data_IF_004184810445
#
_entry.id   IF_004184810445
#
_cell.length_a   1.000
_cell.length_b   1.000
_cell.length_c   1.000
_cell.angle_alpha   90.00
_cell.angle_beta   90.00
_cell.angle_gamma   90.00
#
_symmetry.space_group_name_H-M   'P 1'
#
loop_
_entity.id
_entity.type
_entity.pdbx_description
1 polymer ?
#
# COMPACT_ATOMS: atom_id res chain seq x y z
N UNK A 1 11.79 -8.76 -17.43
CA UNK A 1 11.12 -8.55 -16.37
C UNK A 1 9.77 -8.85 -16.48
N UNK A 2 9.02 -9.94 -15.24
CA UNK A 2 7.92 -10.58 -15.80
C UNK A 2 6.93 -10.28 -14.63
N UNK A 3 5.73 -9.86 -15.13
CA UNK A 3 4.54 -9.27 -14.31
C UNK A 3 3.16 -10.44 -14.36
N UNK A 4 3.20 -10.33 -12.89
CA UNK A 4 2.52 -11.38 -12.80
C UNK A 4 0.78 -10.35 -12.35
N UNK A 5 0.11 -10.31 -13.01
CA UNK A 5 -1.92 -10.08 -12.51
C UNK A 5 -2.32 -11.18 -11.45
N UNK A 6 -2.62 -10.77 -10.43
CA UNK A 6 -3.45 -11.63 -9.63
C UNK A 6 -4.82 -10.98 -9.45
N UNK A 7 -5.70 -11.34 -9.85
CA UNK A 7 -7.27 -11.66 -9.88
C UNK A 7 -8.01 -12.61 -8.69
N UNK A 8 -7.97 -11.25 -7.54
CA UNK A 8 -9.08 -12.34 -6.53
C UNK A 8 -10.25 -11.33 -6.61
N UNK A 9 -11.15 -11.96 -7.73
CA UNK A 9 -12.33 -11.46 -7.51
C UNK A 9 -13.55 -12.69 -7.97
N UNK A 10 -15.25 -12.49 -7.29
CA UNK A 10 -15.66 -13.70 -7.56
C UNK A 10 -16.24 -14.03 -9.27
N UNK A 11 -15.83 -12.82 -9.81
CA UNK A 11 -16.33 -13.05 -11.77
C UNK A 11 -14.72 -12.80 -12.12
N UNK A 12 -14.49 -13.62 -12.84
CA UNK A 12 -12.92 -12.84 -13.97
C UNK A 12 -13.64 -12.64 -14.77
N UNK A 13 -14.42 -12.24 -15.49
CA UNK A 13 -15.18 -11.06 -16.41
C UNK A 13 -15.40 -10.19 -15.90
N UNK A 14 -15.23 -8.83 -15.47
CA UNK A 14 -16.06 -8.09 -14.63
C UNK A 14 -15.24 -6.72 -14.41
N UNK A 15 -15.57 -5.74 -13.96
CA UNK A 15 -14.84 -4.13 -13.29
C UNK A 15 -13.00 -4.38 -13.21
N UNK A 16 -12.72 -5.46 -12.16
CA UNK A 16 -11.79 -5.69 -11.83
C UNK A 16 -10.83 -6.20 -12.89
N UNK A 17 -11.24 -7.09 -13.51
CA UNK A 17 -10.47 -7.73 -14.90
C UNK A 17 -9.99 -6.85 -16.13
N UNK A 18 -11.34 -5.92 -16.14
CA UNK A 18 -10.97 -4.69 -16.99
C UNK A 18 -9.77 -3.69 -16.85
N UNK A 19 -10.17 -3.59 -15.17
CA UNK A 19 -8.59 -2.06 -14.52
C UNK A 19 -7.20 -3.60 -14.91
N UNK A 20 -7.27 -4.88 -14.69
CA UNK A 20 -6.35 -5.68 -14.41
C UNK A 20 -5.25 -5.35 -15.79
N UNK A 21 -6.57 -5.57 -17.10
CA UNK A 21 -6.02 -5.78 -18.49
C UNK A 21 -5.55 -4.46 -19.13
N UNK A 22 -6.29 -3.49 -18.28
CA UNK A 22 -6.00 -1.98 -19.33
C UNK A 22 -4.09 -1.89 -18.83
N UNK A 23 -4.01 -2.50 -17.03
CA UNK A 23 -2.24 -1.88 -16.75
C UNK A 23 -1.85 -3.14 -17.00
N UNK A 24 -1.59 -3.95 -17.82
CA UNK A 24 -0.86 -5.54 -18.21
C UNK A 24 -0.83 -5.13 -19.61
N UNK A 25 -1.55 -4.75 -20.66
CA UNK A 25 -1.68 -4.29 -21.77
C UNK A 25 -0.89 -3.08 -21.83
N UNK A 26 -0.02 -2.22 -20.99
CA UNK A 26 0.90 -1.49 -21.32
C UNK A 26 2.10 -1.97 -20.78
N UNK A 27 2.54 -3.30 -20.58
CA UNK A 27 3.58 -4.33 -20.50
C UNK A 27 4.27 -4.46 -21.67
N UNK A 28 5.27 -4.04 -22.27
CA UNK A 28 6.46 -3.73 -23.33
C UNK A 28 7.45 -5.13 -23.23
N UNK A 29 7.43 -5.30 -24.89
CA UNK A 29 8.68 -6.24 -24.90
C UNK A 29 9.95 -5.47 -24.57
N UNK A 30 11.33 -5.98 -23.54
CA UNK A 30 11.54 -7.85 -23.69
C UNK A 30 10.10 -8.30 -22.70
N UNK A 31 9.32 -7.57 -21.85
CA UNK A 31 8.99 -7.80 -20.88
C UNK A 31 7.77 -8.58 -20.97
N UNK A 32 7.39 -9.27 -20.17
CA UNK A 32 6.22 -10.16 -20.48
C UNK A 32 4.75 -10.33 -18.87
N UNK A 33 4.00 -10.94 -19.47
CA UNK A 33 2.87 -10.39 -18.38
C UNK A 33 2.23 -11.33 -18.82
N UNK A 34 1.42 -12.29 -17.48
CA UNK A 34 0.30 -13.30 -17.44
C UNK A 34 -0.36 -12.81 -16.11
N UNK A 35 -1.74 -13.68 -16.27
CA UNK A 35 -2.49 -13.47 -15.29
C UNK A 35 -2.92 -14.51 -14.46
N UNK A 36 -3.29 -14.85 -13.24
CA UNK A 36 -3.55 -16.43 -12.73
C UNK A 36 -5.56 -15.12 -11.87
N UNK A 37 -6.48 -16.10 -11.92
CA UNK A 37 -7.57 -15.88 -11.50
C UNK A 37 -7.51 -17.32 -10.26
N UNK A 38 -7.65 -16.46 -9.08
CA UNK A 38 -7.69 -17.24 -7.82
C UNK A 38 -8.33 -18.31 -7.72
N UNK A 39 -9.59 -17.75 -8.30
CA UNK A 39 -11.24 -18.73 -8.16
C UNK A 39 -10.63 -20.18 -8.48
N UNK A 40 -9.88 -19.94 -10.05
CA UNK A 40 -9.12 -21.46 -10.50
C UNK A 40 -8.51 -22.29 -9.67
N UNK A 41 -7.71 -22.13 -8.58
CA UNK A 41 -7.10 -22.30 -7.42
C UNK A 41 -7.90 -23.14 -6.15
N UNK A 42 -7.79 -23.90 -5.83
CA UNK A 42 -8.44 -24.15 -4.05
C UNK A 42 -6.66 -24.16 -3.70
N UNK A 43 -7.09 -22.77 -2.56
CA UNK A 43 -5.95 -22.22 -1.74
C UNK A 43 -6.63 -22.70 -0.48
N UNK A 44 -5.58 -23.26 0.16
CA UNK A 44 -6.04 -23.84 1.42
C UNK A 44 -4.49 -23.48 2.29
N UNK A 45 -4.38 -23.76 3.81
CA UNK A 45 -3.26 -22.92 4.84
C UNK A 45 -2.55 -23.91 4.31
N UNK A 46 -1.20 -23.20 4.32
CA UNK A 46 0.05 -25.05 4.61
C UNK A 46 -0.50 -25.75 5.93
N UNK A 47 0.04 -26.93 5.98
CA UNK A 47 -0.08 -28.03 6.58
C UNK A 47 0.98 -28.57 7.30
N UNK A 48 1.48 -28.65 8.19
CA UNK A 48 3.15 -29.55 8.91
C UNK A 48 3.00 -31.08 8.41
N UNK A 49 3.83 -31.28 7.38
CA UNK A 49 3.74 -32.69 6.88
C UNK A 49 3.00 -33.02 5.44
N UNK A 50 2.46 -32.04 5.32
CA UNK A 50 1.28 -32.23 4.03
C UNK A 50 1.94 -31.32 2.71
N UNK A 51 1.72 -32.01 1.27
CA UNK A 51 2.25 -30.95 0.75
C UNK A 51 0.66 -30.08 0.38
N UNK A 52 1.45 -29.02 -0.49
CA UNK A 52 0.45 -28.12 -0.64
C UNK A 52 0.78 -27.57 -2.26
N UNK A 53 0.76 -28.61 -3.30
CA UNK A 53 0.85 -28.28 -4.78
C UNK A 53 0.08 -26.67 -5.45
N UNK A 54 -0.97 -27.28 -5.33
CA UNK A 54 -1.54 -25.26 -5.46
C UNK A 54 -0.64 -23.92 -5.10
N UNK A 55 -0.49 -24.30 -3.74
CA UNK A 55 0.08 -23.05 -3.14
C UNK A 55 1.53 -23.22 -3.68
N UNK A 56 2.43 -24.16 -4.10
CA UNK A 56 3.86 -24.58 -4.29
C UNK A 56 3.69 -23.47 -5.93
N UNK A 57 2.30 -23.86 -6.74
CA UNK A 57 2.73 -23.57 -8.41
C UNK A 57 2.50 -21.64 -7.57
N UNK A 58 1.35 -21.36 -6.97
CA UNK A 58 1.39 -20.05 -7.04
C UNK A 58 2.65 -19.13 -6.82
N UNK A 59 3.21 -19.92 -5.50
CA UNK A 59 4.71 -19.42 -5.08
C UNK A 59 6.19 -18.93 -6.25
N UNK A 60 5.91 -20.48 -7.23
CA UNK A 60 6.61 -20.06 -8.49
C UNK A 60 6.35 -19.02 -9.64
N UNK A 61 5.40 -19.16 -9.45
CA UNK A 61 4.77 -17.80 -10.36
C UNK A 61 5.40 -16.06 -9.99
N UNK A 62 4.96 -16.32 -8.43
CA UNK A 62 5.37 -15.11 -7.76
C UNK A 62 6.70 -15.15 -7.45
N UNK A 63 7.44 -15.87 -7.49
CA UNK A 63 9.24 -16.07 -7.30
C UNK A 63 9.68 -15.28 -8.60
N UNK A 64 8.88 -16.02 -9.90
CA UNK A 64 9.41 -15.54 -10.80
C UNK A 64 8.78 -14.11 -11.31
N UNK A 65 7.58 -13.42 -10.81
CA UNK A 65 7.55 -12.09 -11.59
C UNK A 65 8.36 -10.87 -10.40
N UNK A 66 8.73 -10.04 -11.01
CA UNK A 66 9.13 -9.29 -11.10
C UNK A 66 8.69 -8.10 -10.57
N UNK A 67 6.88 -8.05 -10.76
CA UNK A 67 6.06 -6.84 -10.82
C UNK A 67 4.63 -7.69 -10.52
N UNK A 68 3.64 -7.21 -9.53
CA UNK A 68 2.82 -8.03 -8.94
C UNK A 68 1.76 -6.68 -9.40
N UNK A 69 0.50 -7.28 -9.69
CA UNK A 69 -0.52 -6.28 -10.02
C UNK A 69 -1.83 -6.98 -9.17
N UNK A 70 -2.09 -6.72 -8.47
CA UNK A 70 -3.15 -7.11 -6.93
C UNK A 70 -4.41 -6.22 -7.87
N UNK A 71 -5.00 -7.39 -8.13
CA UNK A 71 -6.37 -6.82 -8.52
C UNK A 71 -7.83 -7.44 -7.96
N UNK A 72 -8.01 -6.55 -7.00
CA UNK A 72 -8.95 -7.06 -5.84
C UNK A 72 -10.87 -6.00 -5.68
N UNK A 73 -12.04 -6.37 -6.18
CA UNK A 73 -13.17 -5.74 -5.28
C UNK A 73 -13.27 -5.39 -3.86
N UNK A 74 -13.77 -4.33 -3.50
CA UNK A 74 -13.86 -3.81 -2.04
C UNK A 74 -15.72 -4.41 -2.28
N UNK A 75 -15.47 -5.11 -0.84
CA UNK A 75 -16.95 -6.10 -0.83
C UNK A 75 -17.13 -5.91 0.43
N UNK A 76 -18.73 -5.05 0.96
CA UNK A 76 -18.61 -5.06 2.38
C UNK A 76 -17.76 -3.88 3.23
N UNK A 77 -16.88 -2.98 2.26
CA UNK A 77 -16.17 -1.78 3.11
C UNK A 77 -14.55 -2.68 3.20
N UNK A 78 -14.04 -4.14 2.99
CA UNK A 78 -13.29 -5.02 3.20
C UNK A 78 -12.73 -5.31 1.44
N UNK A 79 -11.19 -5.80 1.21
CA UNK A 79 -11.19 -6.78 0.30
C UNK A 79 -11.75 -8.24 -0.10
N UNK A 80 -11.91 -7.94 -0.99
CA UNK A 80 -12.87 -9.38 -1.27
C UNK A 80 -11.92 -10.91 -0.54
N UNK A 81 -13.15 -11.65 -0.15
CA UNK A 81 -12.84 -12.85 0.12
C UNK A 81 -11.91 -13.76 -0.40
N UNK A 82 -11.94 -13.83 -1.59
CA UNK A 82 -10.80 -14.74 -2.51
C UNK A 82 -9.56 -14.29 -2.27
N UNK A 83 -9.30 -12.38 -2.35
CA UNK A 83 -7.60 -12.15 -2.18
C UNK A 83 -7.42 -12.16 -1.16
N UNK A 84 -8.39 -11.80 0.47
CA UNK A 84 -7.88 -12.34 1.87
C UNK A 84 -7.66 -13.79 1.94
N UNK A 85 -8.18 -14.83 1.65
CA UNK A 85 -8.35 -15.50 1.91
C UNK A 85 -6.62 -16.52 1.03
N UNK A 86 -6.41 -16.01 0.26
CA UNK A 86 -5.22 -16.04 -0.79
C UNK A 86 -3.67 -15.32 0.01
N UNK A 87 -4.54 -14.17 0.05
CA UNK A 87 -2.91 -13.44 1.48
C UNK A 87 -3.12 -14.06 3.08
N UNK A 88 -4.43 -14.84 3.34
CA UNK A 88 -3.91 -15.63 4.28
C UNK A 88 -3.03 -17.15 4.44
N UNK A 89 -3.59 -17.41 3.68
CA UNK A 89 -2.54 -18.63 2.38
C UNK A 89 -1.10 -18.49 2.97
N UNK A 90 -1.08 -17.38 1.99
CA UNK A 90 0.50 -17.01 1.34
C UNK A 90 1.28 -16.34 2.80
N UNK A 91 0.78 -16.26 4.20
CA UNK A 91 1.47 -15.47 5.10
C UNK A 91 2.49 -16.27 4.98
N UNK A 92 2.72 -17.71 5.48
CA UNK A 92 3.92 -18.58 5.66
C UNK A 92 4.76 -18.34 5.07
N UNK A 93 4.52 -18.07 3.79
CA UNK A 93 5.46 -18.21 2.68
C UNK A 93 6.00 -17.07 2.38
N UNK A 94 5.57 -16.22 2.72
CA UNK A 94 5.50 -14.41 2.24
C UNK A 94 6.69 -13.94 3.29
N UNK A 95 6.76 -14.09 4.29
CA UNK A 95 7.87 -13.53 5.63
C UNK A 95 8.41 -14.43 5.98
N UNK A 96 9.68 -14.17 6.75
CA UNK A 96 9.70 -15.12 7.78
C UNK A 96 9.64 -14.71 9.22
N UNK A 97 9.17 -15.36 10.40
CA UNK A 97 8.78 -14.86 11.61
C UNK A 97 10.27 -15.58 12.36
N UNK A 98 10.65 -14.35 13.07
CA UNK A 98 11.82 -14.31 14.37
C UNK A 98 11.09 -15.00 15.41
N UNK A 99 11.92 -15.15 16.53
CA UNK A 99 11.50 -15.94 17.99
C UNK A 99 10.67 -15.09 18.49
N UNK A 100 10.16 -13.47 18.12
CA UNK A 100 9.62 -12.99 18.97
C UNK A 100 8.07 -12.59 18.33
N UNK A 101 7.90 -13.47 17.63
CA UNK A 101 6.83 -13.44 16.32
C UNK A 101 6.78 -12.15 15.36
N UNK A 102 8.08 -11.14 15.48
CA UNK A 102 7.69 -10.67 14.55
C UNK A 102 8.24 -10.73 12.90
N UNK A 103 7.83 -10.14 12.15
CA UNK A 103 7.37 -10.56 11.03
C UNK A 103 8.84 -9.92 10.00
N UNK A 104 9.15 -10.64 9.51
CA UNK A 104 10.88 -9.55 8.19
C UNK A 104 10.33 -9.91 6.69
N UNK A 105 10.93 -9.44 5.82
CA UNK A 105 10.67 -9.65 4.45
C UNK A 105 11.45 -10.72 4.22
N UNK A 106 11.54 -11.79 3.24
CA UNK A 106 12.12 -12.80 2.71
C UNK A 106 12.48 -12.76 1.59
N UNK A 107 12.44 -13.83 0.58
CA UNK A 107 12.62 -13.82 -0.90
C UNK A 107 11.68 -12.95 -1.95
N UNK A 108 10.49 -12.35 -1.17
CA UNK A 108 10.09 -11.46 -2.49
C UNK A 108 10.36 -9.80 -2.05
N UNK A 109 11.16 -9.90 -0.92
CA UNK A 109 11.77 -8.52 -0.91
C UNK A 109 12.05 -7.45 -2.02
N UNK A 110 11.81 -6.43 -2.53
CA UNK A 110 12.49 -5.76 -3.30
C UNK A 110 11.44 -5.74 -4.64
N UNK A 111 10.68 -6.77 -4.98
CA UNK A 111 9.79 -7.01 -5.66
C UNK A 111 9.04 -5.46 -5.72
N UNK A 112 7.58 -5.02 -7.23
CA UNK A 112 7.26 -4.15 -7.00
C UNK A 112 5.93 -4.84 -7.40
N UNK A 113 4.69 -3.80 -6.93
CA UNK A 113 3.45 -3.94 -6.95
C UNK A 113 2.72 -2.76 -7.31
N UNK A 114 2.05 -2.77 -7.75
CA UNK A 114 0.48 -2.34 -7.89
C UNK A 114 -0.92 -2.75 -7.47
N UNK A 115 -1.79 -1.56 -6.52
CA UNK A 115 -2.75 -2.43 -6.10
C UNK A 115 -3.99 -1.68 -7.30
N UNK A 116 -5.19 -2.54 -7.69
CA UNK A 116 -6.49 -2.15 -7.99
C UNK A 116 -7.61 -2.26 -7.27
N UNK A 117 -8.43 -2.07 -6.97
CA UNK A 117 -9.89 -1.84 -6.29
C UNK A 117 -10.89 -1.54 -7.26
N UNK A 118 -12.03 -1.92 -6.61
CA UNK A 118 -13.22 -0.80 -7.66
C UNK A 118 -14.57 -1.30 -5.91
N UNK A 119 -15.54 -0.41 -6.18
CA UNK A 119 -16.54 -0.34 -5.65
C UNK A 119 -17.75 0.79 -6.23
N UNK A 120 -18.96 -0.68 -5.71
CA UNK A 120 -20.53 0.24 -6.59
C UNK A 120 -20.55 1.79 -5.91
N UNK A 121 -19.76 2.02 -4.45
CA UNK A 121 -20.34 3.38 -4.12
C UNK A 121 -19.79 4.89 -4.81
N UNK A 122 -20.43 5.48 -5.43
CA UNK A 122 -20.09 6.62 -6.15
C UNK A 122 -19.00 7.34 -5.33
N UNK A 123 -18.33 8.73 -6.74
CA UNK A 123 -16.70 8.88 -6.91
C UNK A 123 -17.13 9.97 -5.29
N UNK A 124 -18.44 10.67 -5.07
CA UNK A 124 -18.29 11.43 -3.90
C UNK A 124 -18.61 10.90 -2.61
N UNK A 125 -19.13 9.62 -2.49
CA UNK A 125 -19.04 8.75 -1.44
C UNK A 125 -18.32 7.79 -0.78
N UNK A 126 -17.17 7.65 -2.09
CA UNK A 126 -16.19 6.60 -1.93
C UNK A 126 -14.94 7.87 -1.43
N UNK A 127 -15.02 9.20 -1.64
CA UNK A 127 -14.31 10.23 -1.08
C UNK A 127 -14.34 10.69 0.32
N UNK A 128 -15.57 10.61 0.42
CA UNK A 128 -16.51 11.04 1.85
C UNK A 128 -15.93 10.05 2.91
N UNK A 129 -16.52 8.83 2.44
CA UNK A 129 -16.49 7.50 3.41
C UNK A 129 -14.96 6.83 3.69
N UNK A 130 -14.49 6.62 2.79
CA UNK A 130 -13.22 6.08 2.27
C UNK A 130 -13.53 4.54 2.09
N UNK A 131 -14.67 4.00 1.75
CA UNK A 131 -15.22 2.92 1.53
C UNK A 131 -13.85 1.69 1.08
N UNK A 132 -12.97 2.29 -0.24
CA UNK A 132 -12.13 1.59 -0.37
C UNK A 132 -10.63 1.69 0.37
N UNK A 133 -10.77 2.48 0.96
CA UNK A 133 -9.55 2.65 1.99
C UNK A 133 -8.97 1.30 2.56
N UNK A 134 -9.72 0.44 3.21
CA UNK A 134 -10.07 -0.55 4.11
C UNK A 134 -9.00 -2.01 3.41
N UNK A 135 -9.31 -2.24 1.85
CA UNK A 135 -8.90 -2.61 0.91
C UNK A 135 -7.60 -2.43 0.67
N UNK A 136 -7.17 -1.40 0.10
CA UNK A 136 -5.97 -0.59 -0.31
C UNK A 136 -5.12 -1.40 0.84
N UNK A 137 -5.20 -0.36 2.54
CA UNK A 137 -4.60 -0.53 3.22
C UNK A 137 -4.55 -2.35 3.82
N UNK A 138 -5.31 -3.25 3.40
CA UNK A 138 -4.96 -4.62 3.55
C UNK A 138 -4.04 -5.34 2.61
N UNK A 139 -4.35 -4.51 1.69
CA UNK A 139 -2.89 -4.96 0.35
C UNK A 139 -1.84 -4.72 0.57
N UNK A 140 -1.50 -3.37 1.01
CA UNK A 140 -0.59 -2.74 1.50
C UNK A 140 0.05 -3.33 2.77
N UNK A 141 -0.39 -3.72 3.87
CA UNK A 141 -0.22 -4.24 5.15
C UNK A 141 0.28 -5.23 4.68
N UNK A 142 -0.07 -6.31 3.73
CA UNK A 142 0.63 -7.93 3.26
C UNK A 142 1.93 -7.71 2.52
N UNK A 143 1.49 -6.80 1.43
CA UNK A 143 2.87 -6.89 0.47
C UNK A 143 3.88 -6.07 0.74
N UNK A 144 3.75 -4.99 1.79
CA UNK A 144 4.95 -4.15 2.44
C UNK A 144 5.45 -5.36 3.65
N UNK A 145 4.59 -6.02 4.50
CA UNK A 145 5.30 -7.18 5.14
C UNK A 145 6.25 -8.03 4.30
N UNK A 146 5.69 -8.49 3.04
CA UNK A 146 6.82 -9.37 2.26
C UNK A 146 7.80 -8.34 1.57
N UNK A 147 8.17 -6.98 2.07
CA UNK A 147 9.21 -6.25 1.47
C UNK A 147 8.96 -5.75 0.46
N UNK A 148 8.07 -6.03 -0.46
CA UNK A 148 7.40 -5.30 -1.52
C UNK A 148 7.16 -3.72 -1.88
N UNK A 149 7.90 -2.96 -2.58
CA UNK A 149 7.73 -1.62 -2.96
C UNK A 149 6.54 -1.33 -3.96
N UNK A 150 5.79 -0.44 -3.65
CA UNK A 150 4.42 0.13 -4.64
C UNK A 150 4.71 0.78 -5.39
N UNK A 151 4.40 0.65 -6.72
CA UNK A 151 4.53 1.42 -8.38
C UNK A 151 3.23 2.86 -7.87
N UNK A 152 2.18 2.40 -7.57
CA UNK A 152 0.84 3.00 -7.73
C UNK A 152 -0.18 1.87 -6.98
N UNK A 153 -1.46 3.06 -7.45
CA UNK A 153 -2.59 2.06 -7.15
C UNK A 153 -4.16 3.37 -7.60
N UNK A 154 -4.92 2.00 -7.70
CA UNK A 154 -6.26 2.61 -8.87
C UNK A 154 -7.43 2.16 -8.22
N UNK A 155 -8.07 3.10 -8.69
CA UNK A 155 -9.60 2.76 -7.73
C UNK A 155 -10.72 2.73 -9.31
N UNK A 156 -11.75 2.30 -9.57
CA UNK A 156 -12.78 2.56 -9.76
C UNK A 156 -13.81 2.49 -9.06
N UNK A 157 -14.81 3.50 -9.08
CA UNK A 157 -16.20 3.82 -8.40
C UNK A 157 -17.41 3.81 -9.07
N UNK A 158 -18.58 3.86 -8.76
CA UNK A 158 -19.81 3.45 -9.19
C UNK A 158 -19.48 2.74 -10.73
N UNK A 159 -19.33 1.16 -9.95
CA UNK A 159 -19.23 -0.41 -11.26
C UNK A 159 -20.69 -0.44 -11.32
N UNK A 160 -21.69 -0.24 -10.54
CA UNK A 160 -23.46 -0.95 -11.07
C UNK A 160 -23.63 -0.72 -12.34
N UNK A 161 -23.52 -1.68 -12.94
CA UNK A 161 -23.92 -2.00 -14.25
C UNK A 161 -22.99 -1.42 -15.15
N UNK A 162 -21.91 -1.41 -14.50
CA UNK A 162 -20.41 -0.72 -15.60
C UNK A 162 -20.06 -2.04 -16.63
N UNK A 163 -20.09 -1.53 -18.07
CA UNK A 163 -19.75 -2.35 -19.04
C UNK A 163 -18.38 -2.24 -19.49
N UNK A 164 -17.69 -0.97 -19.43
CA UNK A 164 -16.73 -0.31 -20.34
C UNK A 164 -15.88 0.68 -19.03
N UNK A 165 -14.95 0.77 -19.35
CA UNK A 165 -14.12 2.02 -18.10
C UNK A 165 -14.06 3.34 -19.45
N UNK A 166 -14.57 4.36 -18.51
CA UNK A 166 -14.46 5.86 -18.84
C UNK A 166 -13.11 5.85 -19.56
N UNK A 167 -12.78 6.98 -20.74
CA UNK A 167 -11.74 6.87 -21.46
C UNK A 167 -10.73 7.97 -20.42
N UNK A 168 -11.32 8.60 -19.20
CA UNK A 168 -10.18 9.04 -18.33
C UNK A 168 -9.64 7.83 -17.51
N UNK A 169 -10.54 7.26 -17.40
CA UNK A 169 -9.97 5.83 -16.49
C UNK A 169 -9.26 5.03 -17.18
N UNK A 170 -9.59 4.87 -18.26
CA UNK A 170 -8.59 3.93 -18.97
C UNK A 170 -7.39 4.61 -19.48
N UNK A 171 -7.14 6.28 -19.35
CA UNK A 171 -5.75 6.96 -19.51
C UNK A 171 -5.15 7.24 -18.19
N UNK A 172 -5.21 6.92 -16.89
CA UNK A 172 -4.74 6.93 -15.73
C UNK A 172 -4.42 5.48 -15.56
N UNK A 173 -5.24 3.76 -15.99
CA UNK A 173 -4.50 2.76 -16.15
C UNK A 173 -3.22 2.79 -17.13
N UNK A 174 -3.46 3.34 -17.65
CA UNK A 174 -2.21 3.24 -19.01
C UNK A 174 -1.09 4.11 -18.53
N UNK A 175 -1.68 5.27 -17.98
CA UNK A 175 0.00 5.67 -17.50
C UNK A 175 0.61 4.96 -16.02
N UNK A 176 -0.26 4.14 -15.06
CA UNK A 176 -0.07 3.28 -13.79
C UNK A 176 0.82 1.95 -14.53
N UNK A 177 0.14 1.22 -15.60
CA UNK A 177 0.78 0.43 -16.66
C UNK A 177 2.38 0.73 -16.83
N UNK A 178 2.49 2.08 -17.47
CA UNK A 178 3.55 1.88 -18.14
C UNK A 178 5.23 2.28 -17.28
N UNK A 179 4.42 2.81 -15.84
CA UNK A 179 5.55 2.51 -14.17
C UNK A 179 6.22 1.23 -14.91
N UNK A 180 5.13 0.42 -15.12
CA UNK A 180 5.94 -0.83 -14.76
C UNK A 180 7.34 -1.23 -15.54
N UNK A 181 6.92 -1.07 -16.78
CA UNK A 181 8.18 -0.79 -17.82
C UNK A 181 9.84 -0.24 -17.09
N UNK A 182 9.87 0.71 -16.24
CA UNK A 182 10.64 1.45 -15.71
C UNK A 182 11.10 1.26 -13.98
N UNK A 183 10.38 0.11 -13.73
CA UNK A 183 9.98 -0.27 -12.41
C UNK A 183 12.06 -1.00 -12.21
N UNK A 184 12.63 -0.76 -11.57
CA UNK A 184 14.26 -1.56 -11.49
C UNK A 184 13.69 -2.16 -10.12
N UNK A 185 14.46 -3.62 -9.96
CA UNK A 185 13.95 -4.85 -9.11
C UNK A 185 14.50 -4.40 -7.69
N UNK A 186 15.74 -3.02 -7.51
CA UNK A 186 16.17 -3.02 -6.53
C UNK A 186 15.91 -1.07 -6.19
N UNK A 187 14.90 -0.28 -5.90
CA UNK A 187 14.59 1.05 -5.89
C UNK A 187 15.16 1.60 -4.24
N UNK A 188 16.24 1.94 -4.30
CA UNK A 188 17.16 2.41 -2.88
C UNK A 188 16.59 3.80 -2.52
N UNK A 189 15.39 3.90 -2.11
CA UNK A 189 14.92 4.95 -1.57
C UNK A 189 15.43 5.72 -0.10
N UNK A 190 16.03 5.41 0.35
CA UNK A 190 17.06 5.16 1.47
C UNK A 190 17.06 6.84 1.30
N UNK A 191 17.65 7.45 0.78
CA UNK A 191 18.52 8.98 0.45
C UNK A 191 17.40 9.71 0.11
N UNK A 192 15.84 9.77 -0.39
CA UNK A 192 14.63 10.15 -0.54
C UNK A 192 13.95 10.48 0.63
N UNK A 193 14.28 9.24 1.47
CA UNK A 193 13.24 9.23 2.66
C UNK A 193 14.32 10.17 3.79
N UNK A 194 15.21 9.88 3.67
CA UNK A 194 16.26 11.20 4.46
C UNK A 194 16.35 12.11 4.28
N UNK A 195 15.76 12.70 3.02
CA UNK A 195 15.31 14.36 2.52
C UNK A 195 14.10 14.72 3.20
N UNK A 196 12.84 13.62 2.98
CA UNK A 196 11.54 13.68 3.53
C UNK A 196 12.04 14.26 4.99
N UNK A 197 12.49 13.20 5.94
CA UNK A 197 12.96 13.06 7.34
C UNK A 197 13.36 14.48 7.59
N UNK A 198 14.42 14.90 6.91
CA UNK A 198 14.95 16.32 6.97
C UNK A 198 13.97 17.36 7.10
N UNK A 199 13.36 17.27 6.08
CA UNK A 199 12.16 18.34 5.75
C UNK A 199 11.28 18.52 6.48
N UNK A 200 10.61 17.37 7.21
CA UNK A 200 9.48 17.44 7.88
C UNK A 200 10.23 17.68 9.55
N UNK A 201 11.48 17.75 9.98
CA UNK A 201 12.30 17.83 11.34
C UNK A 201 12.61 19.43 11.15
N UNK A 202 13.38 20.02 9.80
CA UNK A 202 13.21 21.46 10.07
C UNK A 202 12.08 22.10 10.09
N UNK A 203 10.87 21.52 9.04
CA UNK A 203 9.80 22.64 9.04
C UNK A 203 9.18 22.50 11.27
N UNK A 204 9.47 21.44 11.80
CA UNK A 204 8.57 21.01 12.88
C UNK A 204 9.55 21.95 14.01
N UNK A 205 10.90 22.16 13.46
CA UNK A 205 11.94 23.22 14.36
C UNK A 205 11.55 24.74 14.14
N UNK A 206 11.02 25.26 12.95
CA UNK A 206 10.82 26.34 12.62
C UNK A 206 9.64 26.55 13.79
N UNK A 207 8.71 25.79 13.15
CA UNK A 207 7.24 26.21 14.66
C UNK A 207 7.66 26.32 15.18
N UNK A 208 8.22 25.18 16.32
CA UNK A 208 8.62 25.02 17.45
C UNK A 208 9.27 26.95 17.55
N UNK A 209 10.07 26.82 16.98
CA UNK A 209 10.99 28.40 17.00
C UNK A 209 10.11 29.25 17.21
N UNK A 210 9.08 29.36 16.17
CA UNK A 210 7.88 30.75 16.04
C UNK A 210 6.96 30.74 17.19
N UNK A 211 6.89 28.96 18.00
CA UNK A 211 5.80 29.50 18.91
C UNK A 211 6.43 29.94 19.87
N UNK A 212 8.15 29.72 20.38
CA UNK A 212 8.52 29.69 21.75
C UNK A 212 8.57 31.68 21.57
N UNK A 213 9.61 31.80 20.42
CA UNK A 213 9.56 33.55 19.83
C UNK A 213 8.00 33.99 20.54
N UNK A 214 6.80 33.96 19.92
CA UNK A 214 5.65 34.41 20.31
C UNK A 214 5.54 33.97 21.97
N UNK A 215 5.71 32.91 22.46
CA UNK A 215 5.41 33.24 23.80
C UNK A 215 6.37 34.07 24.69
N UNK A 216 8.12 34.34 24.53
CA UNK A 216 8.24 34.69 25.18
C UNK A 216 8.41 36.20 25.27
N UNK A 217 7.82 36.51 23.94
CA UNK A 217 7.56 38.30 23.44
C UNK A 217 6.25 38.30 24.29
N UNK A 218 5.52 37.55 24.28
CA UNK A 218 3.97 37.73 25.27
C UNK A 218 4.34 37.98 26.79
N UNK A 219 5.16 37.34 27.17
CA UNK A 219 5.33 37.07 28.17
C UNK A 219 6.68 38.03 29.35
N UNK A 220 7.21 39.31 27.75
CA UNK A 220 8.49 39.96 28.06
C UNK A 220 9.57 39.48 28.79
N UNK A 221 9.42 38.11 28.23
CA UNK A 221 10.67 36.95 29.46
C UNK A 221 12.05 37.21 28.48
N UNK A 222 13.29 37.64 28.98
CA UNK A 222 14.50 37.20 27.86
C UNK A 222 15.09 35.92 28.44
N UNK A 223 15.33 35.07 28.00
CA UNK A 223 15.98 33.55 28.26
C UNK A 223 17.34 33.63 28.00
N UNK A 224 18.43 33.12 29.54
CA UNK A 224 19.66 32.80 28.39
C UNK A 224 19.59 31.18 27.86
N UNK A 225 20.51 30.97 27.05
CA UNK A 225 20.86 29.71 26.05
C UNK A 225 20.37 28.39 26.46
N UNK A 226 20.41 28.35 27.89
CA UNK A 226 19.93 26.81 28.82
C UNK A 226 18.54 26.85 28.43
N UNK A 227 18.04 27.83 28.99
CA UNK A 227 16.37 28.33 28.87
C UNK A 227 15.69 28.31 27.59
N UNK A 228 16.36 28.86 27.05
CA UNK A 228 15.86 28.88 25.78
C UNK A 228 15.91 27.44 24.72
N UNK A 229 17.16 26.78 25.30
CA UNK A 229 17.35 25.50 24.63
C UNK A 229 15.65 24.35 24.93
N UNK A 230 15.98 24.72 26.31
CA UNK A 230 14.88 23.38 27.25
C UNK A 230 13.94 23.87 26.38
N UNK A 231 13.20 25.36 26.99
CA UNK A 231 11.95 25.52 26.03
C UNK A 231 11.55 25.20 24.97
N UNK A 232 12.46 25.31 23.97
CA UNK A 232 12.83 24.39 22.79
C UNK A 232 12.22 23.04 22.66
N UNK A 233 13.07 22.28 23.61
CA UNK A 233 12.33 20.54 23.80
C UNK A 233 11.14 20.41 23.87
N UNK A 234 11.20 21.12 24.92
CA UNK A 234 9.83 21.10 25.57
C UNK A 234 8.67 21.31 24.88
N UNK A 235 8.47 22.44 24.21
CA UNK A 235 7.27 22.40 22.81
C UNK A 235 7.50 21.66 22.42
N UNK A 236 8.77 21.06 21.43
CA UNK A 236 8.92 20.36 20.12
C UNK A 236 8.34 18.91 20.41
N UNK A 237 8.69 17.95 22.13
CA UNK A 237 8.22 17.29 21.66
C UNK A 237 6.71 17.31 22.47
N UNK A 238 5.99 18.66 23.09
CA UNK A 238 4.75 18.93 23.33
C UNK A 238 3.86 18.65 22.11
N UNK A 239 4.30 19.20 20.73
CA UNK A 239 3.45 18.95 19.52
C UNK A 239 4.06 17.73 18.94
N UNK A 240 4.80 17.48 19.12
CA UNK A 240 5.06 16.10 18.38
C UNK A 240 3.98 15.04 19.16
N UNK A 241 4.05 15.19 20.55
CA UNK A 241 2.93 14.60 21.31
C UNK A 241 1.71 14.74 21.05
N UNK A 242 1.30 15.55 20.66
CA UNK A 242 0.06 16.52 20.24
C UNK A 242 -0.66 15.87 19.35
N UNK A 243 0.48 16.29 18.28
CA UNK A 243 0.59 15.31 16.75
C UNK A 243 -0.19 14.14 16.25
N UNK A 244 1.21 13.37 17.40
CA UNK A 244 1.26 11.42 17.55
C UNK A 244 -0.44 11.47 17.78
N UNK A 245 -0.64 11.58 19.08
CA UNK A 245 -1.37 11.67 19.80
C UNK A 245 -2.93 11.99 19.06
N UNK A 246 -2.87 12.94 18.29
CA UNK A 246 -4.21 13.61 17.75
C UNK A 246 -4.40 12.49 16.22
N UNK A 247 -3.43 12.10 16.03
CA UNK A 247 -3.28 10.79 14.27
C UNK A 247 -3.62 9.55 15.32
N UNK A 248 -3.02 9.19 16.02
CA UNK A 248 -3.21 7.67 17.30
C UNK A 248 -4.75 7.81 17.41
N UNK A 249 -5.40 8.87 18.56
CA UNK A 249 -6.64 8.35 18.60
C UNK A 249 -7.81 8.66 17.90
N UNK A 250 -7.49 9.83 16.87
CA UNK A 250 -8.73 10.06 15.63
C UNK A 250 -8.56 8.32 15.04
N UNK A 251 -7.54 7.88 14.74
CA UNK A 251 -7.35 6.62 14.14
C UNK A 251 -8.10 5.09 15.30
N UNK A 252 -7.53 5.21 16.54
CA UNK A 252 -8.44 4.59 17.47
C UNK A 252 -9.85 4.56 17.72
N UNK A 253 -9.94 5.77 17.80
CA UNK A 253 -11.82 5.54 18.37
C UNK A 253 -12.36 5.60 17.14
N UNK A 254 -11.93 5.52 16.04
CA UNK A 254 -12.98 4.84 14.94
C UNK A 254 -12.67 3.67 14.11
N UNK A 255 -13.63 2.62 14.80
CA UNK A 255 -14.52 2.05 14.06
C UNK A 255 -14.93 0.66 15.20
#
# INVERSE_FOLDING_TARGET
MKVLGILGAHKEHGVTRMMLDQVLHQVQAPNTSEIIYLEDYQIKPDIKGQPNPTMDQIIAKLEAADVWVIAAPTYWGGLSGVMKNFFDCLRQRLVRFDRKGGTHPDKFAHKHYISLTNCYAGKWENFLSGVTDASFRTIDKVLTAGGLIKIGEAVQTATWGLTELAPAKQKELTKLGQKINRATRKDDQTVKRYFELFFIVAVMAFITMAIQSLCLKLLNLSLGFWSNYISFVIIFFALLAVTLHFFTVVKHKRK
#
